data_IF_111181251819
#
_entry.id   IF_111181251819
#
_cell.length_a   1.000
_cell.length_b   1.000
_cell.length_c   1.000
_cell.angle_alpha   90.00
_cell.angle_beta   90.00
_cell.angle_gamma   90.00
#
_symmetry.space_group_name_H-M   'P 1'
#
loop_
_entity.id
_entity.type
_entity.pdbx_description
1 polymer ?
#
# COMPACT_ATOMS: atom_id res chain seq x y z
N UNK A 1 16.42 -6.69 -49.20
CA UNK A 1 15.14 -6.62 -48.74
C UNK A 1 14.85 -5.69 -47.65
N UNK A 2 15.07 -4.24 -47.66
CA UNK A 2 15.24 -3.10 -46.13
C UNK A 2 14.10 -3.49 -45.31
N UNK A 3 14.66 -3.61 -44.33
CA UNK A 3 13.38 -3.36 -43.25
C UNK A 3 13.14 -2.44 -42.97
N UNK A 4 11.35 -2.31 -43.27
CA UNK A 4 10.61 -0.73 -42.68
C UNK A 4 11.21 -0.49 -41.43
N UNK A 5 11.81 0.05 -40.91
CA UNK A 5 11.68 0.53 -39.48
C UNK A 5 10.49 1.38 -39.21
N UNK A 6 9.73 0.55 -38.19
CA UNK A 6 8.47 1.32 -37.88
C UNK A 6 8.25 2.02 -37.71
N UNK A 7 7.41 3.23 -37.55
CA UNK A 7 7.13 4.37 -37.01
C UNK A 7 6.99 4.12 -35.98
N UNK A 8 7.60 5.71 -34.68
CA UNK A 8 7.39 5.77 -34.01
C UNK A 8 5.99 5.89 -33.45
N UNK A 9 5.47 4.84 -32.74
CA UNK A 9 3.89 5.35 -32.21
C UNK A 9 3.59 6.67 -31.89
N UNK A 10 2.67 7.67 -32.19
CA UNK A 10 3.01 9.16 -31.49
C UNK A 10 2.91 8.67 -29.64
N UNK A 11 3.64 9.38 -29.28
CA UNK A 11 3.74 9.00 -28.09
C UNK A 11 2.56 9.83 -27.19
N UNK A 12 1.29 9.27 -26.71
CA UNK A 12 0.35 9.88 -26.08
C UNK A 12 0.54 10.63 -24.74
N UNK A 13 0.47 11.92 -25.04
CA UNK A 13 0.71 12.95 -23.72
C UNK A 13 -0.58 12.19 -22.94
N UNK A 14 0.68 11.74 -21.59
CA UNK A 14 -0.27 10.30 -20.63
C UNK A 14 -0.42 10.88 -19.35
N UNK A 15 -0.26 12.95 -19.57
CA UNK A 15 -0.38 13.29 -17.88
C UNK A 15 -0.51 14.65 -18.73
N UNK A 16 -1.69 15.77 -17.66
CA UNK A 16 -1.87 16.97 -17.83
C UNK A 16 -1.95 17.99 -17.16
N UNK A 17 -1.56 17.47 -15.91
CA UNK A 17 -1.53 18.19 -14.74
C UNK A 17 -2.07 17.90 -13.52
N UNK A 18 -2.40 18.62 -12.35
CA UNK A 18 -3.37 18.71 -10.77
C UNK A 18 -4.95 18.34 -10.99
N UNK A 19 -5.20 18.88 -10.49
CA UNK A 19 -6.88 18.85 -10.04
C UNK A 19 -7.36 19.96 -10.31
N UNK A 20 -6.53 21.43 -10.56
CA UNK A 20 -7.08 22.91 -10.92
C UNK A 20 -7.28 22.43 -12.68
N UNK A 21 -5.96 21.67 -13.49
CA UNK A 21 -6.27 21.31 -14.63
C UNK A 21 -7.32 20.54 -15.24
N UNK A 22 -7.42 19.15 -14.38
CA UNK A 22 -8.79 18.54 -14.86
C UNK A 22 -10.04 19.25 -14.71
N UNK A 23 -10.24 20.10 -13.84
CA UNK A 23 -11.40 20.56 -13.59
C UNK A 23 -11.98 21.83 -14.73
N UNK A 24 -10.67 22.76 -15.04
CA UNK A 24 -10.61 23.57 -16.32
C UNK A 24 -10.99 22.44 -17.85
N UNK A 25 -10.41 21.41 -17.62
CA UNK A 25 -10.65 20.80 -18.93
C UNK A 25 -12.08 20.41 -18.99
N UNK A 26 -12.49 19.50 -18.21
CA UNK A 26 -14.10 19.21 -17.59
C UNK A 26 -15.07 20.26 -18.35
N UNK A 27 -14.37 21.48 -17.80
CA UNK A 27 -15.45 22.62 -17.70
C UNK A 27 -15.70 23.31 -19.08
N UNK A 28 -14.22 22.97 -19.95
CA UNK A 28 -14.70 23.22 -21.25
C UNK A 28 -15.24 22.55 -22.16
N UNK A 29 -14.92 20.95 -21.83
CA UNK A 29 -16.44 20.01 -22.70
C UNK A 29 -17.64 20.09 -22.40
N UNK A 30 -18.08 20.64 -21.08
CA UNK A 30 -19.40 20.87 -20.61
C UNK A 30 -19.66 22.26 -21.75
N UNK A 31 -18.90 23.18 -21.43
CA UNK A 31 -19.31 24.37 -22.56
C UNK A 31 -19.17 24.78 -23.76
N UNK A 32 -18.40 23.63 -24.26
CA UNK A 32 -18.62 23.30 -25.56
C UNK A 32 -19.15 22.42 -25.79
N UNK A 33 -20.73 21.57 -24.96
CA UNK A 33 -21.45 20.60 -24.90
C UNK A 33 -21.04 19.56 -25.83
N UNK A 34 -19.78 18.94 -25.56
CA UNK A 34 -19.62 17.96 -26.39
C UNK A 34 -19.29 16.46 -24.83
N UNK A 35 -19.71 15.15 -25.48
CA UNK A 35 -19.78 14.15 -24.66
C UNK A 35 -18.05 14.03 -24.36
N UNK A 36 -17.98 13.68 -23.28
CA UNK A 36 -16.63 12.91 -22.65
C UNK A 36 -17.17 11.92 -21.12
N UNK A 37 -15.95 11.57 -20.92
CA UNK A 37 -16.45 10.36 -19.98
C UNK A 37 -15.00 10.81 -18.85
N UNK A 38 -15.61 10.77 -17.59
CA UNK A 38 -14.03 10.70 -16.51
C UNK A 38 -14.07 9.47 -15.72
N UNK A 39 -12.79 8.98 -15.70
CA UNK A 39 -12.26 8.09 -15.12
C UNK A 39 -11.49 8.17 -13.75
N UNK A 40 -12.26 8.29 -12.72
CA UNK A 40 -11.37 7.84 -11.90
C UNK A 40 -10.64 6.22 -10.98
N UNK A 41 -9.81 6.54 -10.48
CA UNK A 41 -9.25 5.34 -9.31
C UNK A 41 -8.28 5.98 -8.92
N UNK A 42 -8.19 5.65 -7.61
CA UNK A 42 -7.44 5.67 -6.34
C UNK A 42 -7.55 7.70 -6.52
N UNK A 43 -5.77 7.86 -6.65
CA UNK A 43 -5.36 9.25 -6.89
C UNK A 43 -5.23 9.92 -8.32
N UNK A 44 -6.28 9.00 -9.92
CA UNK A 44 -5.87 9.75 -11.01
C UNK A 44 -7.18 9.54 -10.89
N UNK A 45 -7.14 10.80 -11.87
CA UNK A 45 -8.46 10.80 -12.69
C UNK A 45 -8.19 10.89 -14.15
N UNK A 46 -8.63 10.28 -15.29
CA UNK A 46 -8.91 10.69 -16.53
C UNK A 46 -9.91 11.21 -17.28
N UNK A 47 -9.83 12.12 -17.98
CA UNK A 47 -10.82 12.59 -19.15
C UNK A 47 -10.92 12.08 -20.22
N UNK A 48 -11.46 11.29 -21.11
CA UNK A 48 -11.81 10.60 -22.12
C UNK A 48 -12.54 11.32 -23.43
N UNK A 49 -12.35 11.70 -24.76
CA UNK A 49 -12.81 12.71 -25.30
C UNK A 49 -12.79 11.63 -26.69
N UNK A 50 -13.56 10.63 -27.74
CA UNK A 50 -12.90 10.12 -28.63
C UNK A 50 -11.75 9.31 -28.69
N UNK A 51 -10.33 10.11 -29.45
CA UNK A 51 -9.11 9.10 -29.10
C UNK A 51 -8.54 9.62 -27.93
N UNK A 52 -8.88 11.08 -27.33
CA UNK A 52 -7.79 11.35 -26.79
C UNK A 52 -8.21 11.12 -24.98
N UNK A 53 -7.08 10.85 -24.47
CA UNK A 53 -7.05 10.60 -23.01
C UNK A 53 -6.19 11.84 -22.67
N UNK A 54 -6.71 12.49 -21.18
CA UNK A 54 -5.87 13.05 -20.60
C UNK A 54 -6.23 12.54 -19.07
N UNK A 55 -4.89 12.64 -18.41
CA UNK A 55 -5.39 12.25 -17.10
C UNK A 55 -4.30 12.93 -16.34
N UNK A 56 -4.95 12.99 -14.59
CA UNK A 56 -4.66 14.24 -13.95
C UNK A 56 -4.30 13.44 -12.79
N UNK A 57 -3.47 13.74 -11.78
CA UNK A 57 -3.41 13.16 -10.65
C UNK A 57 -3.75 13.84 -9.46
N UNK A 58 -4.27 13.86 -8.46
CA UNK A 58 -5.39 14.10 -7.15
C UNK A 58 -4.25 13.57 -6.48
N UNK A 59 -3.31 14.78 -5.65
CA UNK A 59 -2.53 14.37 -4.97
C UNK A 59 -2.45 15.74 -4.37
N UNK A 60 -2.66 15.31 -2.74
CA UNK A 60 -2.23 16.91 -1.49
C UNK A 60 -1.03 16.74 -1.91
N UNK A 61 -0.75 18.74 -2.06
CA UNK A 61 0.74 19.03 -2.32
C UNK A 61 0.88 19.12 -4.23
N UNK A 62 0.40 19.10 -4.69
CA UNK A 62 0.66 18.69 -6.18
C UNK A 62 2.14 18.54 -6.89
N UNK A 63 2.34 17.25 -6.29
CA UNK A 63 3.90 16.82 -6.68
C UNK A 63 3.31 16.18 -7.99
N UNK A 64 4.36 16.70 -8.83
CA UNK A 64 3.74 16.70 -10.57
C UNK A 64 4.65 14.63 -10.47
N UNK A 65 5.78 14.43 -9.79
CA UNK A 65 6.31 13.04 -10.10
C UNK A 65 5.68 12.24 -9.60
N UNK A 66 4.51 12.33 -8.61
CA UNK A 66 3.44 10.76 -8.69
C UNK A 66 2.80 10.85 -10.03
N UNK A 67 2.57 11.49 -10.95
CA UNK A 67 1.79 11.15 -12.29
C UNK A 67 3.43 10.64 -13.07
N UNK A 68 4.37 11.05 -12.77
CA UNK A 68 5.35 10.20 -13.37
C UNK A 68 5.77 8.54 -12.86
N UNK A 69 5.56 8.67 -11.43
CA UNK A 69 6.10 7.08 -10.93
C UNK A 69 4.58 6.36 -11.11
N UNK A 70 3.58 6.89 -11.45
CA UNK A 70 2.47 5.97 -11.58
C UNK A 70 2.47 5.42 -13.37
N UNK A 71 2.69 6.26 -14.04
CA UNK A 71 2.51 6.04 -15.34
C UNK A 71 4.04 5.06 -15.66
N UNK A 72 5.06 5.30 -15.08
CA UNK A 72 5.78 4.27 -15.45
C UNK A 72 5.65 2.74 -14.64
N UNK A 73 5.32 2.94 -13.35
CA UNK A 73 4.71 1.56 -12.74
C UNK A 73 3.24 1.12 -13.84
N UNK A 74 2.59 1.21 -14.47
CA UNK A 74 1.60 1.05 -15.29
C UNK A 74 2.18 0.59 -16.85
N UNK A 75 3.31 1.40 -16.99
CA UNK A 75 4.02 0.74 -18.40
C UNK A 75 4.67 -0.52 -17.90
N UNK A 76 5.37 -0.58 -16.62
CA UNK A 76 6.00 -1.69 -16.62
C UNK A 76 5.23 -3.11 -16.29
N UNK A 77 3.91 -2.25 -15.64
CA UNK A 77 2.92 -3.62 -15.14
C UNK A 77 2.05 -4.30 -16.40
N UNK A 78 2.09 -3.26 -17.56
CA UNK A 78 1.22 -3.92 -18.86
C UNK A 78 2.61 -4.41 -19.21
N UNK A 79 3.62 -4.50 -19.76
CA UNK A 79 4.55 -5.73 -20.46
C UNK A 79 4.61 -6.64 -19.30
N UNK A 80 4.73 -6.35 -17.97
CA UNK A 80 4.62 -7.63 -17.31
C UNK A 80 3.73 -8.41 -17.41
N UNK A 81 1.94 -7.92 -17.66
CA UNK A 81 1.05 -8.45 -18.36
C UNK A 81 0.91 -9.42 -19.49
N UNK A 82 1.70 -8.66 -20.78
CA UNK A 82 1.56 -9.35 -21.87
C UNK A 82 2.24 -10.66 -21.46
N UNK A 83 3.28 -11.22 -21.04
CA UNK A 83 4.28 -12.11 -20.31
C UNK A 83 3.32 -13.45 -19.08
N UNK A 84 2.79 -12.65 -18.44
CA UNK A 84 2.20 -13.37 -17.42
C UNK A 84 0.66 -12.98 -17.05
N UNK A 85 0.43 -14.17 -16.06
CA UNK A 85 -0.97 -14.39 -16.05
C UNK A 85 -1.84 -14.25 -14.60
N UNK A 86 -2.71 -13.84 -14.16
CA UNK A 86 -3.32 -13.90 -12.57
C UNK A 86 -2.97 -14.56 -12.52
N UNK A 87 -2.46 -14.82 -10.81
CA UNK A 87 -2.81 -15.86 -10.08
C UNK A 87 -4.05 -16.28 -9.46
N UNK A 88 -4.00 -17.90 -9.36
CA UNK A 88 -4.77 -18.48 -9.15
C UNK A 88 -5.74 -17.86 -7.87
N UNK A 89 -6.71 -18.34 -7.77
CA UNK A 89 -7.91 -17.64 -6.25
C UNK A 89 -7.70 -17.78 -5.28
N UNK A 90 -7.26 -18.89 -4.66
CA UNK A 90 -6.40 -20.06 -4.20
C UNK A 90 -5.36 -19.07 -2.70
N UNK A 91 -4.56 -18.84 -4.02
CA UNK A 91 -3.70 -17.78 -3.55
C UNK A 91 -3.94 -16.42 -3.36
N UNK A 92 -5.25 -15.96 -3.10
CA UNK A 92 -5.19 -14.08 -3.61
C UNK A 92 -5.73 -14.25 -1.79
N UNK A 93 -6.50 -15.27 -0.88
CA UNK A 93 -6.52 -14.95 -0.05
C UNK A 93 -5.65 -15.26 1.19
N UNK A 94 -5.18 -14.30 1.36
CA UNK A 94 -3.54 -14.80 2.48
C UNK A 94 -4.00 -14.59 4.39
N UNK A 95 -4.70 -15.28 4.74
CA UNK A 95 -5.31 -14.66 6.23
C UNK A 95 -4.07 -15.02 7.52
N UNK A 96 -3.01 -13.98 7.80
CA UNK A 96 -2.48 -14.14 8.65
C UNK A 96 -3.12 -14.80 9.72
N UNK A 97 -2.85 -15.73 10.12
CA UNK A 97 -3.49 -16.70 11.48
C UNK A 97 -2.42 -15.98 12.71
N UNK A 98 -2.88 -14.85 13.82
CA UNK A 98 -1.70 -14.90 14.83
C UNK A 98 -1.94 -16.11 15.56
N UNK A 99 -0.19 -16.81 15.75
CA UNK A 99 -0.07 -17.98 16.78
C UNK A 99 -0.77 -17.79 17.97
N UNK A 100 -1.47 -18.56 18.78
CA UNK A 100 -1.79 -18.61 19.91
C UNK A 100 -0.57 -18.20 21.18
N UNK A 101 0.32 -18.76 20.59
CA UNK A 101 1.82 -17.91 21.05
C UNK A 101 1.49 -16.46 21.19
N UNK A 102 1.61 -16.28 20.11
CA UNK A 102 1.47 -14.39 20.66
C UNK A 102 0.48 -13.79 21.36
N UNK A 103 -0.65 -14.37 21.48
CA UNK A 103 -1.86 -13.83 22.58
C UNK A 103 -0.90 -14.39 24.08
N UNK A 104 -1.05 -15.84 23.61
CA UNK A 104 0.30 -16.14 25.64
C UNK A 104 1.42 -15.31 25.81
N UNK A 105 1.75 -14.61 24.77
CA UNK A 105 3.01 -13.77 25.24
C UNK A 105 2.90 -12.17 25.27
N UNK A 106 2.34 -11.92 24.09
CA UNK A 106 1.12 -10.32 24.73
C UNK A 106 0.30 -10.13 26.17
N UNK A 107 -0.33 -11.31 26.27
CA UNK A 107 -1.41 -11.33 26.87
C UNK A 107 -0.61 -11.13 28.77
N UNK A 108 0.07 -11.70 28.90
CA UNK A 108 1.20 -11.60 30.08
C UNK A 108 1.40 -10.11 30.67
N UNK A 109 1.06 -9.49 29.67
CA UNK A 109 1.87 -7.94 30.01
C UNK A 109 3.54 -7.70 30.44
N UNK A 110 3.70 -6.32 30.62
CA UNK A 110 5.19 -5.99 30.94
C UNK A 110 6.14 -6.65 30.52
N UNK A 111 5.77 -7.16 28.85
CA UNK A 111 6.73 -7.69 28.33
C UNK A 111 7.13 -6.72 26.61
N UNK A 112 8.71 -6.93 26.67
CA UNK A 112 9.13 -6.25 25.69
C UNK A 112 8.97 -7.02 24.18
N UNK A 113 8.44 -6.01 23.30
CA UNK A 113 8.41 -6.56 22.18
C UNK A 113 9.13 -6.06 20.78
N UNK A 114 9.93 -6.65 19.80
CA UNK A 114 10.19 -5.77 18.79
C UNK A 114 9.43 -5.62 17.66
N UNK A 115 9.24 -4.72 17.47
CA UNK A 115 8.45 -4.25 15.83
C UNK A 115 9.75 -4.14 14.95
N UNK A 116 9.58 -5.30 13.68
CA UNK A 116 10.40 -4.99 12.40
C UNK A 116 9.76 -4.73 11.30
N UNK A 117 10.22 -3.19 11.48
CA UNK A 117 9.51 -2.66 9.99
C UNK A 117 10.53 -3.04 8.52
N UNK A 118 9.82 -3.94 7.84
CA UNK A 118 10.48 -4.27 6.31
C UNK A 118 10.67 -2.66 5.29
N UNK A 119 11.50 -2.18 5.23
CA UNK A 119 11.85 -0.72 4.65
C UNK A 119 11.52 -1.43 2.92
N UNK A 120 10.26 -0.51 2.58
CA UNK A 120 9.58 -0.23 1.13
C UNK A 120 9.31 -2.07 0.53
N UNK A 121 9.08 -2.35 1.43
CA UNK A 121 8.54 -4.40 1.43
C UNK A 121 7.59 -4.24 0.11
N UNK A 122 6.73 -3.45 -0.20
CA UNK A 122 5.90 -3.75 -1.66
C UNK A 122 6.81 -3.43 -2.64
N UNK A 123 7.62 -2.11 -2.75
CA UNK A 123 8.29 -1.88 -4.00
C UNK A 123 9.57 -3.03 -4.08
N UNK A 124 9.97 -3.52 -3.12
CA UNK A 124 11.17 -4.57 -3.49
C UNK A 124 10.89 -5.70 -4.06
N UNK A 125 8.93 -5.70 -3.52
CA UNK A 125 8.48 -7.25 -4.07
C UNK A 125 8.53 -7.03 -5.73
N UNK A 126 7.61 -5.86 -5.88
CA UNK A 126 6.97 -5.51 -7.62
C UNK A 126 8.75 -5.91 -8.58
N UNK A 127 9.94 -5.43 -7.62
CA UNK A 127 11.07 -5.07 -8.19
C UNK A 127 11.60 -6.15 -8.47
N UNK A 128 11.79 -7.33 -7.58
CA UNK A 128 12.23 -8.76 -7.39
C UNK A 128 11.48 -9.84 -8.11
N UNK A 129 9.70 -9.68 -8.32
CA UNK A 129 8.75 -10.06 -9.27
C UNK A 129 9.21 -10.11 -10.59
N UNK A 130 9.59 -8.43 -11.12
CA UNK A 130 10.28 -8.42 -12.47
C UNK A 130 8.67 -7.53 -13.16
N UNK A 131 8.13 -7.24 -11.72
CA UNK A 131 7.11 -6.69 -12.17
C UNK A 131 7.08 -4.76 -12.40
N UNK A 132 8.48 -4.19 -12.23
CA UNK A 132 8.89 -3.10 -12.51
C UNK A 132 10.05 -3.33 -12.97
N UNK A 133 10.41 -2.65 -13.69
CA UNK A 133 11.94 -2.54 -14.00
C UNK A 133 13.10 -1.74 -13.16
N UNK A 134 14.20 -2.04 -13.05
CA UNK A 134 15.71 -1.98 -12.17
C UNK A 134 15.20 -0.04 -12.86
N UNK A 135 15.09 0.15 -13.37
CA UNK A 135 15.41 1.64 -13.55
C UNK A 135 13.62 2.35 -12.95
N UNK A 136 12.73 2.11 -13.09
CA UNK A 136 11.32 2.77 -12.03
C UNK A 136 11.60 2.11 -10.66
N UNK A 137 12.49 1.12 -10.00
CA UNK A 137 12.81 0.93 -8.84
C UNK A 137 13.61 1.50 -8.35
N UNK A 138 14.77 2.42 -8.82
CA UNK A 138 16.08 3.06 -8.82
C UNK A 138 15.68 4.65 -8.45
N UNK A 139 14.88 4.84 -9.47
CA UNK A 139 14.28 6.59 -9.97
C UNK A 139 13.18 6.71 -8.07
N UNK A 140 12.56 5.97 -8.06
CA UNK A 140 11.33 6.20 -7.04
C UNK A 140 11.58 5.24 -5.58
N UNK A 141 12.64 4.50 -5.33
CA UNK A 141 13.01 3.96 -4.13
C UNK A 141 12.62 4.46 -2.55
N UNK A 142 13.27 5.92 -2.63
CA UNK A 142 13.95 6.98 -1.80
C UNK A 142 12.64 7.31 -1.13
N UNK A 143 11.32 7.62 -2.39
CA UNK A 143 10.24 8.53 -2.06
C UNK A 143 9.07 7.67 -1.98
N UNK A 144 8.62 7.43 -0.12
CA UNK A 144 7.65 6.52 0.40
C UNK A 144 5.90 7.24 -0.16
N UNK A 145 5.97 8.57 -0.14
CA UNK A 145 4.58 8.63 -1.26
C UNK A 145 4.44 8.59 -2.57
N UNK A 146 5.11 8.62 -3.40
CA UNK A 146 4.88 7.96 -4.19
C UNK A 146 4.97 6.36 -4.83
N UNK A 147 5.68 5.83 -4.30
CA UNK A 147 5.25 4.73 -4.02
C UNK A 147 4.20 3.53 -3.40
N UNK A 148 3.93 4.44 -2.33
CA UNK A 148 2.63 4.24 -1.99
C UNK A 148 1.42 4.25 -3.10
N UNK A 149 1.34 5.41 -3.58
CA UNK A 149 0.38 5.36 -4.31
C UNK A 149 0.51 5.24 -5.91
N UNK A 150 2.17 4.82 -6.33
CA UNK A 150 1.78 4.50 -7.50
C UNK A 150 1.59 2.38 -7.52
N UNK A 151 1.67 1.71 -6.29
CA UNK A 151 1.75 0.36 -6.17
C UNK A 151 -0.06 0.58 -5.56
N UNK A 152 -0.59 1.17 -4.60
CA UNK A 152 -1.60 1.29 -3.92
C UNK A 152 -3.04 1.70 -5.00
N UNK A 153 -2.65 2.55 -6.55
CA UNK A 153 -3.58 2.36 -7.25
C UNK A 153 -3.86 1.47 -8.13
N UNK A 154 -3.14 -0.06 -8.21
CA UNK A 154 -3.01 -1.42 -8.51
C UNK A 154 -4.36 -1.70 -8.55
N UNK A 155 -4.47 -1.53 -6.79
CA UNK A 155 -6.02 -2.04 -6.25
C UNK A 155 -7.55 -1.31 -6.68
N UNK A 156 -7.43 -0.34 -6.97
CA UNK A 156 -8.55 0.79 -7.13
C UNK A 156 -9.44 0.45 -8.02
N UNK A 157 -10.83 0.33 -7.84
CA UNK A 157 -11.93 0.31 -9.09
C UNK A 157 -11.66 0.98 -8.95
N UNK A 158 -11.93 1.29 -10.75
CA UNK A 158 -12.83 2.61 -11.51
C UNK A 158 -13.80 2.71 -11.43
N UNK A 159 -14.16 4.36 -11.09
CA UNK A 159 -15.62 4.80 -11.27
C UNK A 159 -15.15 5.69 -12.57
N UNK A 160 -16.57 5.04 -13.31
CA UNK A 160 -16.65 5.71 -14.62
C UNK A 160 -18.05 6.69 -14.91
N UNK A 161 -17.88 7.70 -14.94
CA UNK A 161 -18.99 8.64 -15.26
C UNK A 161 -18.95 9.32 -16.62
N UNK A 162 -20.43 8.98 -17.44
CA UNK A 162 -20.57 9.45 -18.99
C UNK A 162 -20.85 11.09 -18.26
N UNK A 163 -20.51 11.31 -19.51
CA UNK A 163 -21.25 12.99 -19.72
C UNK A 163 -21.83 13.20 -20.88
N UNK A 164 -23.01 13.69 -21.27
CA UNK A 164 -23.74 13.63 -22.65
C UNK A 164 -23.82 15.52 -22.18
N UNK A 165 -23.45 16.45 -23.32
CA UNK A 165 -24.00 17.43 -24.21
C UNK A 165 -23.40 18.14 -22.40
N UNK A 166 -22.68 18.06 -21.66
CA UNK A 166 -22.24 18.96 -20.19
C UNK A 166 -23.48 18.42 -19.28
N UNK A 167 -24.26 17.41 -19.11
CA UNK A 167 -24.83 16.58 -17.78
C UNK A 167 -24.42 15.64 -17.71
N UNK A 168 -24.04 15.07 -16.41
CA UNK A 168 -23.90 13.29 -15.98
C UNK A 168 -25.06 12.68 -16.92
N UNK A 169 -24.79 11.70 -17.56
CA UNK A 169 -25.40 10.75 -17.95
C UNK A 169 -25.56 9.42 -17.58
N UNK A 170 -24.51 8.56 -17.02
CA UNK A 170 -24.52 7.36 -16.32
C UNK A 170 -23.10 7.32 -15.25
N UNK A 171 -22.99 6.42 -14.50
CA UNK A 171 -21.64 6.13 -13.31
C UNK A 171 -21.90 4.55 -13.49
N UNK A 172 -20.82 4.08 -13.64
CA UNK A 172 -20.86 2.93 -13.33
C UNK A 172 -19.27 2.52 -12.21
N UNK A 173 -19.17 1.50 -11.73
CA UNK A 173 -18.22 1.18 -11.27
C UNK A 173 -17.40 -0.27 -11.44
N UNK A 174 -16.19 -0.18 -12.03
CA UNK A 174 -15.28 -1.52 -12.59
C UNK A 174 -14.28 -1.68 -11.63
N UNK A 175 -14.08 -2.91 -12.19
CA UNK A 175 -12.61 -3.55 -11.32
C UNK A 175 -11.89 -3.21 -12.18
N UNK A 176 -10.38 -3.24 -11.47
CA UNK A 176 -9.50 -2.66 -11.84
C UNK A 176 -8.62 -3.71 -12.98
N UNK A 177 -8.05 -3.96 -14.15
CA UNK A 177 -7.81 -5.13 -14.78
C UNK A 177 -6.47 -5.01 -14.01
N UNK A 178 -5.49 -4.31 -13.26
CA UNK A 178 -4.49 -4.81 -13.27
C UNK A 178 -4.62 -5.01 -11.53
N UNK A 179 -5.63 -5.14 -11.30
CA UNK A 179 -6.11 -5.45 -9.48
C UNK A 179 -5.27 -7.13 -9.24
N UNK A 180 -5.15 -7.94 -10.38
CA UNK A 180 -4.27 -9.23 -9.88
C UNK A 180 -3.32 -8.91 -9.48
N UNK A 181 -2.36 -8.13 -10.13
CA UNK A 181 -0.76 -7.36 -9.93
C UNK A 181 -0.62 -7.04 -8.21
N UNK A 182 -1.58 -6.63 -7.65
CA UNK A 182 -1.28 -6.32 -5.93
C UNK A 182 -1.91 -7.53 -5.54
N UNK A 183 -2.74 -8.48 -6.05
CA UNK A 183 -2.79 -9.59 -5.11
C UNK A 183 -1.52 -10.54 -5.36
N UNK A 184 -1.07 -10.31 -6.43
CA UNK A 184 0.41 -10.93 -6.30
C UNK A 184 1.51 -10.28 -5.65
N UNK A 185 1.28 -8.93 -5.45
CA UNK A 185 2.21 -7.92 -4.31
C UNK A 185 2.22 -9.13 -3.09
N UNK A 186 0.78 -8.89 -2.44
CA UNK A 186 0.03 -9.49 -1.43
C UNK A 186 0.74 -10.88 -1.33
N UNK A 187 0.94 -11.51 -1.90
CA UNK A 187 1.12 -13.51 -2.01
C UNK A 187 2.72 -13.07 -1.82
N UNK A 188 3.19 -12.16 -2.62
CA UNK A 188 4.65 -12.47 -2.59
C UNK A 188 5.39 -12.04 -1.08
N UNK A 189 4.42 -10.69 -0.10
CA UNK A 189 4.60 -10.41 0.84
C UNK A 189 4.22 -11.20 2.21
N UNK A 190 3.29 -12.49 1.75
CA UNK A 190 2.79 -13.38 2.56
C UNK A 190 3.73 -14.27 2.73
N UNK A 191 4.32 -14.89 1.32
CA UNK A 191 5.32 -16.16 1.11
C UNK A 191 7.04 -15.55 1.86
N UNK A 192 7.32 -14.67 1.87
CA UNK A 192 8.56 -13.75 2.68
C UNK A 192 8.12 -14.25 4.08
N UNK A 193 7.16 -13.64 4.29
CA UNK A 193 6.71 -13.23 5.87
C UNK A 193 6.63 -14.85 6.53
N UNK A 194 6.16 -15.68 5.88
CA UNK A 194 6.06 -17.32 6.32
C UNK A 194 7.29 -18.09 6.06
N UNK A 195 8.29 -17.68 5.53
CA UNK A 195 9.84 -17.79 5.08
C UNK A 195 10.35 -17.35 6.69
N UNK A 196 9.82 -16.19 6.79
CA UNK A 196 10.87 -15.47 7.90
C UNK A 196 10.41 -16.67 8.94
N UNK A 197 8.74 -16.68 9.49
CA UNK A 197 8.38 -17.47 10.43
C UNK A 197 8.69 -19.30 10.70
N UNK A 198 8.76 -19.51 9.53
CA UNK A 198 9.17 -21.07 9.69
C UNK A 198 11.20 -21.05 10.17
N UNK A 199 11.75 -19.82 9.71
CA UNK A 199 12.95 -19.58 10.08
C UNK A 199 13.31 -19.56 11.71
N UNK A 200 12.57 -18.39 11.88
CA UNK A 200 12.44 -18.06 13.68
C UNK A 200 11.71 -19.62 14.39
N UNK A 201 10.96 -20.91 13.83
CA UNK A 201 10.43 -21.87 14.78
C UNK A 201 9.20 -21.46 14.49
N UNK A 202 8.25 -20.59 14.09
CA UNK A 202 6.78 -20.12 14.31
C UNK A 202 6.93 -19.26 15.65
N UNK A 203 8.11 -18.46 15.61
CA UNK A 203 7.94 -17.74 16.96
C UNK A 203 7.94 -16.34 16.70
N UNK A 204 7.62 -15.73 15.12
CA UNK A 204 6.70 -14.62 14.58
C UNK A 204 5.64 -14.35 14.99
N UNK A 205 5.19 -12.91 15.45
CA UNK A 205 4.12 -13.29 16.94
C UNK A 205 2.79 -12.37 15.54
N UNK A 206 2.69 -11.52 15.00
CA UNK A 206 2.37 -10.60 14.04
C UNK A 206 2.75 -10.61 13.02
N UNK A 207 1.46 -10.48 11.35
CA UNK A 207 1.92 -9.64 10.29
C UNK A 207 1.25 -8.80 9.80
N UNK A 208 1.58 -7.81 9.96
CA UNK A 208 0.89 -6.30 8.97
C UNK A 208 1.81 -6.90 7.44
N UNK A 209 1.05 -5.96 7.13
CA UNK A 209 1.52 -5.82 5.34
C UNK A 209 2.80 -5.49 4.75
N UNK A 210 3.26 -4.75 6.10
CA UNK A 210 4.97 -4.29 6.33
C UNK A 210 5.69 -4.41 6.90
N UNK A 211 5.56 -5.07 8.17
CA UNK A 211 5.90 -5.23 9.61
C UNK A 211 5.60 -6.88 10.26
N UNK A 212 6.71 -7.31 11.04
CA UNK A 212 6.17 -8.19 11.49
C UNK A 212 6.52 -7.46 13.65
N UNK A 213 6.25 -8.28 15.05
CA UNK A 213 6.31 -8.24 16.07
C UNK A 213 7.44 -9.58 16.16
N UNK A 214 8.04 -9.36 17.13
CA UNK A 214 9.00 -10.61 17.40
C UNK A 214 9.48 -10.83 18.99
N UNK A 215 9.66 -11.44 19.66
CA UNK A 215 10.25 -11.27 20.99
C UNK A 215 11.99 -10.73 20.98
N UNK A 216 12.39 -9.86 21.63
CA UNK A 216 13.80 -10.12 21.84
C UNK A 216 14.66 -10.67 21.47
N UNK A 217 14.71 -11.86 22.15
CA UNK A 217 15.29 -13.09 22.01
C UNK A 217 15.10 -13.81 20.62
N UNK A 218 14.25 -13.73 19.56
CA UNK A 218 14.34 -13.93 18.35
C UNK A 218 14.88 -12.83 17.26
N UNK A 219 14.57 -11.96 17.72
CA UNK A 219 15.47 -10.70 16.72
C UNK A 219 16.34 -10.77 16.05
N UNK A 220 17.63 -11.56 16.51
CA UNK A 220 18.36 -11.88 15.63
C UNK A 220 18.08 -12.82 14.84
N UNK A 221 17.60 -13.71 15.15
CA UNK A 221 17.23 -14.64 13.96
C UNK A 221 16.50 -14.08 12.49
N UNK A 222 15.45 -13.67 13.24
CA UNK A 222 14.24 -12.50 12.16
C UNK A 222 14.95 -11.89 11.35
N UNK A 223 16.22 -10.89 11.66
CA UNK A 223 16.60 -9.80 10.90
C UNK A 223 17.94 -10.79 10.32
N UNK A 224 18.24 -11.38 10.61
CA UNK A 224 19.17 -12.78 9.84
C UNK A 224 18.63 -12.99 8.31
N UNK A 225 16.96 -13.89 8.47
CA UNK A 225 16.37 -14.10 7.20
C UNK A 225 15.92 -12.88 6.47
N UNK A 226 15.64 -11.29 7.13
CA UNK A 226 15.10 -10.28 6.37
C UNK A 226 16.64 -10.21 5.60
N UNK A 227 17.56 -9.70 6.03
CA UNK A 227 18.95 -9.53 5.07
C UNK A 227 18.85 -10.87 4.25
N UNK A 228 19.39 -12.05 4.53
CA UNK A 228 19.35 -13.38 3.26
C UNK A 228 18.15 -13.22 1.77
N UNK A 229 17.19 -12.82 2.53
CA UNK A 229 16.38 -12.74 1.74
C UNK A 229 15.94 -10.86 0.71
N UNK A 230 17.59 -10.14 1.41
CA UNK A 230 17.62 -8.97 0.36
C UNK A 230 16.59 -8.00 0.90
N UNK A 231 16.12 -7.91 2.10
CA UNK A 231 14.93 -6.79 2.21
C UNK A 231 15.73 -6.17 3.26
N UNK A 232 15.81 -4.48 3.66
CA UNK A 232 16.25 -3.62 4.43
C UNK A 232 14.53 -3.28 5.98
N UNK A 233 15.36 -3.41 6.85
CA UNK A 233 14.42 -2.93 7.85
C UNK A 233 14.82 -2.14 8.55
N UNK A 234 13.82 -2.13 9.53
CA UNK A 234 14.37 -1.24 11.10
C UNK A 234 13.39 -1.70 11.96
N UNK A 235 14.02 -1.47 13.13
CA UNK A 235 13.96 -2.53 14.48
C UNK A 235 13.21 -1.12 15.73
N UNK A 236 12.03 -1.09 15.64
CA UNK A 236 11.26 -0.70 17.43
C UNK A 236 11.25 -1.47 18.49
N UNK A 237 11.65 -0.93 19.67
CA UNK A 237 11.38 -1.99 20.84
C UNK A 237 9.73 -0.95 21.50
N UNK A 238 9.29 -1.82 22.01
CA UNK A 238 7.80 -1.46 22.31
C UNK A 238 7.44 -2.46 23.77
N UNK A 239 6.73 -1.63 24.70
CA UNK A 239 6.10 -2.58 26.17
C UNK A 239 5.06 -3.02 26.27
N UNK A 240 4.63 -3.91 26.05
CA UNK A 240 3.08 -4.32 26.30
C UNK A 240 2.92 -3.70 27.41
N UNK A 241 1.86 -2.81 27.50
CA UNK A 241 1.59 -2.32 28.73
C UNK A 241 -0.10 -2.34 29.11
N UNK A 242 -0.82 -3.14 28.32
CA UNK A 242 -2.02 -3.42 28.56
C UNK A 242 -2.96 -3.80 27.35
N UNK A 243 -4.05 -3.53 27.28
CA UNK A 243 -5.52 -3.71 26.48
C UNK A 243 -6.24 -2.92 26.65
N UNK A 244 -7.15 -2.01 25.79
CA UNK A 244 -8.46 -1.34 25.93
C UNK A 244 -9.39 -2.30 24.74
N UNK A 245 -10.19 -2.79 24.97
CA UNK A 245 -11.28 -3.66 24.37
C UNK A 245 -10.47 -4.84 23.46
N UNK A 246 -10.17 -4.68 22.32
CA UNK A 246 -9.41 -6.13 21.08
C UNK A 246 -8.42 -5.44 20.91
N UNK A 247 -7.70 -3.89 21.40
CA UNK A 247 -6.17 -3.13 21.15
C UNK A 247 -5.32 -3.74 21.99
N UNK A 248 -4.16 -3.83 21.84
CA UNK A 248 -3.27 -4.59 22.80
C UNK A 248 -2.49 -2.63 22.72
N UNK A 249 -2.56 -2.77 24.00
CA UNK A 249 -1.80 -1.04 24.54
C UNK A 249 -0.37 -1.19 24.29
N UNK A 250 0.49 -0.38 23.79
CA UNK A 250 2.17 -0.49 23.35
C UNK A 250 2.61 0.86 23.81
N UNK A 251 4.03 0.93 24.83
CA UNK A 251 4.45 1.97 25.10
C UNK A 251 5.82 2.21 24.30
N UNK A 252 6.17 3.00 23.87
CA UNK A 252 7.65 3.03 23.17
C UNK A 252 8.74 3.51 23.98
N UNK A 253 9.78 3.37 23.96
CA UNK A 253 10.98 3.83 25.00
C UNK A 253 10.62 5.06 26.03
N UNK A 254 9.78 5.85 25.47
CA UNK A 254 10.23 7.36 25.89
C UNK A 254 8.61 7.20 26.55
N UNK A 255 8.19 6.25 26.72
CA UNK A 255 6.46 6.11 27.71
C UNK A 255 5.14 6.90 26.85
N UNK A 256 5.68 7.30 25.60
CA UNK A 256 4.54 7.28 24.67
C UNK A 256 3.25 5.98 24.41
N UNK A 257 2.30 5.95 24.96
CA UNK A 257 1.29 4.65 24.80
C UNK A 257 0.03 4.98 23.34
N UNK A 258 0.75 3.76 22.69
CA UNK A 258 -0.54 3.87 21.93
C UNK A 258 -1.65 2.30 21.69
N UNK A 259 -2.65 2.86 21.17
CA UNK A 259 -3.31 1.69 20.94
C UNK A 259 -3.09 1.43 19.43
N UNK A 260 -2.70 -0.67 19.44
CA UNK A 260 -2.64 -1.18 18.80
C UNK A 260 -3.94 -2.01 18.00
N UNK A 261 -4.41 -1.99 16.80
CA UNK A 261 -5.45 -3.04 16.31
C UNK A 261 -4.85 -3.77 15.65
N UNK A 262 -5.08 -5.66 16.52
CA UNK A 262 -4.30 -6.29 16.04
C UNK A 262 -5.41 -7.12 15.30
N UNK A 263 -5.82 -7.02 14.32
CA UNK A 263 -7.11 -7.53 13.05
C UNK A 263 -7.89 -8.88 13.59
N UNK A 264 -9.10 -8.77 13.62
CA UNK A 264 -9.67 -10.64 13.90
C UNK A 264 -9.30 -11.22 14.49
N UNK A 265 -9.20 -10.99 16.40
CA UNK A 265 -8.90 -11.94 16.73
C UNK A 265 -9.63 -12.48 17.78
N UNK A 266 -10.48 -13.50 17.79
CA UNK A 266 -11.65 -13.88 18.56
C UNK A 266 -11.37 -13.96 19.98
N UNK A 267 -10.08 -14.37 20.18
CA UNK A 267 -9.07 -14.95 21.88
C UNK A 267 -8.74 -13.77 22.43
N UNK A 268 -9.00 -12.44 22.19
CA UNK A 268 -8.11 -11.34 23.06
C UNK A 268 -9.31 -10.89 24.27
N UNK A 269 -10.41 -11.23 24.22
CA UNK A 269 -11.61 -10.71 24.88
C UNK A 269 -11.03 -11.15 26.37
N UNK A 270 -10.43 -11.78 26.93
CA UNK A 270 -10.61 -12.38 28.53
C UNK A 270 -9.79 -12.51 29.69
N UNK A 271 -8.31 -11.58 29.03
CA UNK A 271 -7.20 -11.67 30.35
C UNK A 271 -6.34 -10.68 30.46
N UNK A 272 -6.38 -9.35 30.44
CA UNK A 272 -5.53 -7.97 31.10
C UNK A 272 -6.77 -7.46 31.57
N UNK A 273 -6.15 -6.53 32.86
CA UNK A 273 -7.08 -4.96 33.21
C UNK A 273 -7.06 -4.45 32.06
N UNK A 274 -8.35 -3.56 31.80
CA UNK A 274 -8.76 -2.71 30.95
C UNK A 274 -8.00 -2.01 31.56
N UNK A 275 -7.15 -0.64 30.41
CA UNK A 275 -6.27 0.38 30.85
C UNK A 275 -7.25 1.40 30.07
N UNK A 276 -7.47 2.41 31.43
CA UNK A 276 -8.30 3.66 30.56
C UNK A 276 -7.28 4.75 30.09
N UNK A 277 -7.46 4.42 28.69
CA UNK A 277 -6.67 5.38 27.68
C UNK A 277 -7.20 6.94 28.17
N UNK A 278 -6.68 7.78 28.06
CA UNK A 278 -7.29 9.17 27.63
C UNK A 278 -7.66 9.12 26.32
N UNK A 279 -8.60 9.81 26.33
CA UNK A 279 -9.56 10.29 25.07
C UNK A 279 -8.68 10.88 24.02
N UNK A 280 -9.09 10.80 23.03
CA UNK A 280 -8.06 11.38 22.02
C UNK A 280 -7.63 12.77 21.71
N UNK A 281 -9.04 13.91 22.45
CA UNK A 281 -8.81 15.21 23.15
C UNK A 281 -7.32 15.23 23.81
N UNK A 282 -7.30 14.32 24.93
CA UNK A 282 -6.45 14.70 25.96
C UNK A 282 -5.07 14.08 25.67
N UNK A 283 -5.32 13.31 24.63
CA UNK A 283 -3.69 12.99 24.05
C UNK A 283 -3.07 14.03 22.93
N UNK A 284 -4.13 14.75 22.57
CA UNK A 284 -3.49 15.96 21.94
C UNK A 284 -2.91 17.00 22.80
N UNK A 285 -3.61 17.17 23.60
CA UNK A 285 -2.97 18.13 24.45
C UNK A 285 -1.37 17.93 25.38
N UNK A 286 -1.58 16.29 25.48
CA UNK A 286 0.25 16.14 25.79
C UNK A 286 1.41 16.32 25.05
N UNK A 287 0.76 16.86 24.11
CA UNK A 287 1.74 17.06 22.98
C UNK A 287 2.05 18.41 22.28
N UNK A 288 1.42 19.55 23.04
CA UNK A 288 1.37 20.73 22.81
C UNK A 288 2.59 21.08 24.17
N UNK A 289 2.95 20.78 25.27
CA UNK A 289 3.68 21.18 25.92
C UNK A 289 5.19 20.80 26.16
N UNK A 290 5.40 20.27 24.58
CA UNK A 290 7.50 20.46 24.84
C UNK A 290 7.53 21.62 23.92
N UNK A 291 7.78 22.79 23.94
CA UNK A 291 8.19 23.43 23.18
C UNK A 291 9.04 24.74 23.93
#
# INVERSE_FOLDING_TARGET
MTKKKDKPKPRKKLFSGGMPSFLTHARMYELLRQDYVVVTYGSVKELLHGKNTLRFVTAQGGDRRIGACCRSVLEDVREFEEDNKPIESEKRTTFYKNSGLFTEYIMKGGREVCLVDVKRCYWTIVHKAGVISKKVYETYKDDKVLRLMAIGNLNKRKTVVEYRKGKRYSEDTQDNAHAWVWDLVVFKAYEMFEAVNKYSGGKVFMFKTDCMYVAPEQLQTTCKMINSLGYDYSVEYKNVVGRSGSQVVMADNVGRVRGYSFGGTYGLKMFLSEVDLPSQAEQDEFLEDDE
#
